data_IF_514339340988
#
_entry.id   IF_514339340988
#
_cell.length_a   1.000
_cell.length_b   1.000
_cell.length_c   1.000
_cell.angle_alpha   90.00
_cell.angle_beta   90.00
_cell.angle_gamma   90.00
#
_symmetry.space_group_name_H-M   'P 1'
#
loop_
_entity.id
_entity.type
_entity.pdbx_description
1 polymer ?
#
# COMPACT_ATOMS: atom_id res chain seq x y z
N UNK A 1 -4.06 13.12 -7.26
CA UNK A 1 -4.35 12.63 -8.52
C UNK A 1 -4.03 13.62 -9.85
N UNK A 2 -3.57 13.19 -10.43
CA UNK A 2 -3.07 14.12 -11.93
C UNK A 2 -4.66 14.20 -12.85
N UNK A 3 -5.32 15.05 -13.11
CA UNK A 3 -6.69 15.13 -13.52
C UNK A 3 -7.03 14.16 -14.94
N UNK A 4 -5.69 14.34 -15.90
CA UNK A 4 -5.92 14.05 -17.04
C UNK A 4 -5.46 12.18 -16.93
N UNK A 5 -4.66 11.61 -15.82
CA UNK A 5 -4.16 10.55 -14.82
C UNK A 5 -5.67 9.54 -15.24
N UNK A 6 -6.38 10.46 -14.48
CA UNK A 6 -8.08 9.97 -13.29
C UNK A 6 -8.27 9.66 -14.51
N UNK A 7 -8.78 10.64 -15.71
CA UNK A 7 -9.77 10.60 -16.74
C UNK A 7 -9.36 9.61 -17.34
N UNK A 8 -8.42 8.87 -17.86
CA UNK A 8 -7.98 7.80 -18.67
C UNK A 8 -8.46 6.85 -17.75
N UNK A 9 -8.25 6.54 -16.50
CA UNK A 9 -8.17 5.62 -15.94
C UNK A 9 -9.58 5.33 -15.52
N UNK A 10 -9.81 6.16 -15.30
CA UNK A 10 -11.84 5.83 -14.82
C UNK A 10 -12.49 5.29 -16.30
N UNK A 11 -12.16 6.17 -17.31
CA UNK A 11 -12.87 5.19 -18.44
C UNK A 11 -12.17 3.79 -18.68
N UNK A 12 -11.38 3.49 -18.42
CA UNK A 12 -11.22 1.93 -18.36
C UNK A 12 -11.84 0.57 -17.92
N UNK A 13 -11.94 0.05 -18.34
CA UNK A 13 -13.00 -1.14 -18.08
C UNK A 13 -12.37 -1.96 -17.21
N UNK A 14 -10.80 -2.74 -17.32
CA UNK A 14 -10.56 -3.43 -16.09
C UNK A 14 -8.80 -2.18 -15.86
N UNK A 15 -8.34 -2.40 -14.25
CA UNK A 15 -8.07 -1.42 -13.75
C UNK A 15 -6.85 -2.67 -13.42
N UNK A 16 -5.91 -1.89 -13.94
CA UNK A 16 -4.41 -2.45 -12.72
C UNK A 16 -3.13 -1.79 -11.98
N UNK A 17 -2.67 -1.12 -10.76
CA UNK A 17 -1.51 -0.73 -10.21
C UNK A 17 -0.50 -1.54 -10.20
N UNK A 18 0.98 -1.15 -10.96
CA UNK A 18 1.92 -1.08 -10.60
C UNK A 18 2.69 -0.26 -9.39
N UNK A 19 3.06 -0.73 -8.14
CA UNK A 19 3.63 0.55 -7.53
C UNK A 19 4.97 -0.11 -6.74
N UNK A 20 5.90 0.48 -6.55
CA UNK A 20 7.26 0.32 -5.55
C UNK A 20 6.54 -0.32 -4.13
N UNK A 21 5.63 0.45 -3.67
CA UNK A 21 5.16 0.19 -2.11
C UNK A 21 4.91 -1.35 -1.62
N UNK A 22 4.77 -1.51 -0.60
CA UNK A 22 4.65 -2.19 -0.04
C UNK A 22 2.97 -2.49 -0.40
N UNK A 23 2.63 -3.62 -1.07
CA UNK A 23 1.15 -4.24 -1.69
C UNK A 23 0.58 -4.45 -0.48
N UNK A 24 0.25 -4.91 0.66
CA UNK A 24 -0.30 -4.70 1.29
C UNK A 24 -0.80 -3.24 2.48
N UNK A 25 -0.01 -2.14 2.01
CA UNK A 25 -0.12 -0.92 2.24
C UNK A 25 -1.36 -0.30 1.46
N UNK A 26 -0.78 -0.26 0.00
CA UNK A 26 -1.49 0.61 -0.75
C UNK A 26 -3.08 -0.40 -1.23
N UNK A 27 -3.01 -1.59 -1.27
CA UNK A 27 -3.95 -2.46 -2.00
C UNK A 27 -5.71 -1.75 -1.05
N UNK A 28 -5.54 -2.00 -0.17
CA UNK A 28 -7.03 -1.59 0.35
C UNK A 28 -7.75 -0.52 -0.09
N UNK A 29 -6.63 0.47 -0.22
CA UNK A 29 -6.63 1.92 -0.83
C UNK A 29 -7.14 1.97 -2.20
N UNK A 30 -6.48 1.26 -3.11
CA UNK A 30 -6.55 1.43 -4.49
C UNK A 30 -8.08 0.16 -4.62
N UNK A 31 -7.97 -0.25 -3.79
CA UNK A 31 -9.28 -1.39 -4.52
C UNK A 31 -10.86 -0.65 -3.75
N UNK A 32 -10.42 -0.45 -2.84
CA UNK A 32 -11.52 0.31 -2.21
C UNK A 32 -12.69 1.61 -2.18
N UNK A 33 -11.12 2.68 -2.80
CA UNK A 33 -11.45 4.19 -3.05
C UNK A 33 -11.28 4.07 -4.86
N UNK A 34 -10.33 3.83 -5.14
CA UNK A 34 -10.19 4.03 -6.99
C UNK A 34 -10.89 3.00 -7.73
N UNK A 35 -11.16 1.63 -7.18
CA UNK A 35 -11.60 0.62 -7.97
C UNK A 35 -11.03 0.19 -9.23
N UNK A 36 -9.68 -0.20 -8.53
CA UNK A 36 -8.21 -0.70 -9.10
C UNK A 36 -8.69 -2.61 -8.79
N UNK A 37 -8.44 -3.19 -10.35
CA UNK A 37 -8.93 -4.58 -10.07
C UNK A 37 -7.76 -5.28 -9.74
N UNK A 38 -6.71 -4.82 -10.03
CA UNK A 38 -5.72 -5.75 -9.85
C UNK A 38 -4.23 -5.22 -9.82
N UNK A 39 -3.63 -5.12 -7.99
CA UNK A 39 -2.78 -4.57 -7.56
C UNK A 39 -1.50 -5.54 -7.37
N UNK A 40 -0.24 -4.60 -8.19
CA UNK A 40 0.94 -5.31 -8.25
C UNK A 40 1.80 -4.34 -7.51
N UNK A 41 1.88 -4.46 -6.16
CA UNK A 41 3.16 -4.26 -5.06
C UNK A 41 4.42 -5.06 -5.14
N UNK A 42 5.18 -4.60 -4.30
CA UNK A 42 6.44 -4.96 -3.50
C UNK A 42 5.72 -6.14 -2.58
N UNK A 43 6.28 -7.26 -1.91
CA UNK A 43 6.02 -8.17 -1.19
C UNK A 43 6.79 -8.01 -0.15
N UNK A 44 5.82 -7.85 1.18
CA UNK A 44 6.68 -8.23 2.97
C UNK A 44 6.31 -9.02 3.16
N UNK A 45 7.72 -9.73 3.70
CA UNK A 45 8.03 -11.05 4.08
C UNK A 45 6.88 -11.42 5.51
N UNK A 46 6.05 -12.64 5.80
CA UNK A 46 5.47 -12.79 6.68
C UNK A 46 5.76 -14.13 7.33
N UNK A 47 5.55 -14.03 8.54
CA UNK A 47 5.77 -15.16 9.26
C UNK A 47 4.55 -15.26 10.26
N UNK A 48 4.07 -16.96 10.20
CA UNK A 48 2.16 -17.14 11.18
C UNK A 48 1.78 -15.46 11.60
N UNK A 49 1.74 -15.01 9.45
CA UNK A 49 0.76 -13.48 9.53
C UNK A 49 1.34 -13.02 10.30
N UNK A 50 2.44 -12.11 10.77
CA UNK A 50 3.03 -11.51 10.90
C UNK A 50 3.92 -10.87 10.02
N UNK A 51 3.80 -9.22 9.85
CA UNK A 51 4.99 -8.84 8.52
C UNK A 51 6.27 -8.92 9.23
N UNK A 52 7.27 -9.18 8.89
CA UNK A 52 8.49 -9.43 9.65
C UNK A 52 9.41 -7.82 9.11
N UNK A 53 8.72 -6.89 8.59
CA UNK A 53 9.80 -5.76 8.05
C UNK A 53 10.60 -5.86 6.95
N UNK A 54 10.67 -7.33 6.38
CA UNK A 54 11.43 -7.44 5.37
C UNK A 54 11.22 -8.01 3.88
N UNK A 55 11.46 -7.24 2.98
CA UNK A 55 10.85 -7.49 1.82
C UNK A 55 11.04 -8.45 1.05
N UNK A 56 9.87 -9.75 0.63
CA UNK A 56 9.85 -10.74 0.20
C UNK A 56 11.12 -11.15 -0.82
N UNK A 57 11.79 -12.38 -0.61
CA UNK A 57 12.32 -13.01 -1.73
C UNK A 57 11.70 -12.21 -3.02
N UNK A 58 10.67 -12.32 -3.91
CA UNK A 58 10.67 -11.71 -5.14
C UNK A 58 11.13 -10.03 -5.02
N UNK A 59 11.58 -9.27 -4.21
CA UNK A 59 12.24 -8.25 -4.06
C UNK A 59 11.18 -6.82 -4.26
N UNK A 60 11.85 -5.75 -4.38
CA UNK A 60 11.58 -4.32 -4.67
C UNK A 60 10.79 -4.28 -5.88
N UNK A 61 9.37 -4.06 -6.12
CA UNK A 61 8.57 -3.94 -7.27
C UNK A 61 8.95 -2.52 -8.17
N UNK A 62 10.20 -2.50 -8.83
CA UNK A 62 11.05 -1.26 -9.86
C UNK A 62 11.37 -1.72 -11.06
N UNK A 63 11.28 -0.87 -11.93
CA UNK A 63 12.32 -1.19 -12.86
C UNK A 63 11.36 -2.09 -14.09
N UNK A 64 12.72 -3.45 -13.99
CA UNK A 64 12.48 -4.51 -14.88
C UNK A 64 11.33 -5.78 -14.03
N UNK A 65 11.58 -6.15 -12.55
CA UNK A 65 10.57 -6.20 -11.86
C UNK A 65 9.17 -5.83 -11.79
N UNK A 66 8.73 -4.41 -12.08
CA UNK A 66 7.64 -3.87 -12.86
C UNK A 66 6.87 -4.76 -14.26
N UNK A 67 7.80 -4.95 -15.26
CA UNK A 67 7.53 -6.01 -16.41
C UNK A 67 7.51 -7.57 -15.86
N UNK A 68 8.69 -8.07 -15.49
CA UNK A 68 8.63 -9.25 -15.53
C UNK A 68 7.15 -9.68 -14.37
N UNK A 69 6.52 -8.92 -13.10
CA UNK A 69 5.04 -9.25 -12.86
C UNK A 69 4.12 -8.98 -13.49
N UNK A 70 3.97 -7.84 -14.51
CA UNK A 70 2.71 -7.25 -15.38
C UNK A 70 2.81 -9.12 -16.13
N UNK A 71 4.11 -9.28 -17.03
CA UNK A 71 3.67 -10.81 -17.65
C UNK A 71 3.34 -11.99 -17.34
N UNK A 72 3.82 -12.04 -15.55
CA UNK A 72 3.24 -13.04 -14.84
C UNK A 72 2.22 -12.78 -14.56
N UNK A 73 1.43 -11.97 -14.29
CA UNK A 73 0.09 -11.81 -14.04
C UNK A 73 -1.09 -12.20 -15.28
N UNK A 74 -0.37 -11.52 -16.51
CA UNK A 74 -1.73 -11.71 -17.51
C UNK A 74 -1.09 -12.51 -18.72
N UNK A 75 0.12 -13.24 -18.42
CA UNK A 75 0.85 -13.87 -19.80
C UNK A 75 1.32 -13.21 -20.83
N UNK A 76 1.91 -13.55 -21.53
CA UNK A 76 2.53 -12.99 -23.19
C UNK A 76 1.38 -12.66 -23.86
N UNK A 77 0.20 -13.50 -24.02
CA UNK A 77 -1.16 -12.66 -25.07
C UNK A 77 -1.82 -11.74 -24.54
N UNK A 78 -2.05 -11.86 -23.16
CA UNK A 78 -2.59 -10.25 -22.79
C UNK A 78 -2.80 -9.32 -22.76
N UNK A 79 -1.43 -8.30 -23.56
CA UNK A 79 -0.56 -7.21 -22.78
C UNK A 79 -1.68 -6.20 -22.29
N UNK A 80 -1.90 -5.28 -21.48
CA UNK A 80 -2.49 -4.20 -21.44
C UNK A 80 -2.42 -2.95 -21.87
N UNK A 81 -3.42 -2.41 -23.31
CA UNK A 81 -3.71 -1.61 -23.88
C UNK A 81 -3.38 -0.60 -23.31
N UNK A 82 -3.14 0.12 -21.78
CA UNK A 82 -2.69 1.61 -21.66
C UNK A 82 -1.63 1.77 -20.53
N UNK A 83 -0.45 2.06 -20.99
CA UNK A 83 0.41 2.03 -20.01
C UNK A 83 0.87 3.59 -19.53
N UNK A 84 0.76 3.88 -18.16
CA UNK A 84 1.13 5.45 -17.73
C UNK A 84 2.10 4.99 -16.60
N UNK A 85 2.92 5.69 -16.67
CA UNK A 85 4.20 6.49 -16.01
C UNK A 85 4.39 7.17 -15.62
N UNK A 86 5.64 7.52 -14.68
CA UNK A 86 6.19 8.69 -14.76
C UNK A 86 7.59 8.80 -14.38
N UNK A 87 8.29 7.69 -14.53
CA UNK A 87 9.57 8.00 -14.48
C UNK A 87 10.33 6.94 -15.24
N UNK A 88 11.70 7.02 -15.69
CA UNK A 88 12.41 5.98 -16.68
C UNK A 88 12.30 4.37 -15.80
N UNK A 89 12.27 4.71 -14.67
CA UNK A 89 12.24 3.30 -14.27
C UNK A 89 10.49 2.68 -14.83
N UNK A 90 9.91 3.13 -15.42
CA UNK A 90 8.74 2.63 -15.90
C UNK A 90 8.26 1.96 -17.26
N UNK A 91 9.59 2.62 -17.86
CA UNK A 91 9.72 2.21 -19.61
C UNK A 91 10.00 0.74 -19.96
N UNK A 92 10.69 -0.23 -18.95
CA UNK A 92 10.50 -1.40 -19.18
C UNK A 92 9.09 -2.30 -19.11
N UNK A 93 7.98 -1.96 -18.06
CA UNK A 93 6.37 -2.47 -18.19
C UNK A 93 5.77 -1.34 -19.19
N UNK A 94 5.88 -0.19 -19.35
CA UNK A 94 5.23 0.45 -20.64
C UNK A 94 5.55 -0.03 -21.75
N UNK A 95 6.72 -0.28 -22.47
CA UNK A 95 7.01 -1.27 -23.67
C UNK A 95 6.42 -2.65 -23.80
N UNK A 96 5.68 -3.18 -22.97
CA UNK A 96 4.67 -3.74 -23.13
C UNK A 96 3.19 -3.53 -23.05
N UNK A 97 2.82 -2.84 -23.44
CA UNK A 97 1.83 -1.90 -23.14
C UNK A 97 1.52 -1.38 -24.85
N UNK A 98 0.48 -1.27 -25.44
CA UNK A 98 -0.09 -0.64 -26.37
C UNK A 98 0.13 0.71 -26.92
N UNK A 99 -0.29 1.23 -26.10
CA UNK A 99 -0.24 2.64 -26.29
C UNK A 99 0.11 3.32 -24.46
N UNK A 100 1.38 4.50 -24.53
CA UNK A 100 2.07 4.79 -23.39
C UNK A 100 2.35 6.15 -23.08
N UNK A 101 1.87 6.56 -22.34
CA UNK A 101 1.82 8.02 -21.31
C UNK A 101 2.72 8.56 -20.35
N UNK A 102 3.71 9.25 -20.58
CA UNK A 102 4.42 9.88 -19.48
C UNK A 102 3.74 11.05 -18.67
N UNK A 103 3.72 10.94 -17.49
CA UNK A 103 2.78 11.73 -16.45
C UNK A 103 3.60 12.84 -15.68
N UNK A 104 4.04 14.32 -15.96
CA UNK A 104 5.96 14.32 -15.73
C UNK A 104 4.85 14.25 -14.02
N UNK A 105 6.17 13.73 -13.07
CA UNK A 105 6.46 13.82 -11.74
C UNK A 105 5.59 15.10 -10.77
N UNK A 106 5.80 16.39 -11.31
CA UNK A 106 5.02 17.74 -10.74
C UNK A 106 4.49 18.21 -11.89
N UNK A 107 3.59 18.27 -11.98
CA UNK A 107 2.27 18.91 -12.60
C UNK A 107 2.32 20.34 -12.10
N UNK A 108 2.35 20.85 -13.14
CA UNK A 108 1.92 22.47 -13.12
C UNK A 108 0.31 22.72 -12.77
N UNK A 109 -0.47 21.11 -13.11
CA UNK A 109 -1.59 21.33 -12.72
C UNK A 109 -2.26 20.89 -11.38
N UNK A 110 -3.40 21.88 -11.24
CA UNK A 110 -4.29 21.68 -9.58
C UNK A 110 -4.45 19.91 -9.83
N UNK A 111 -3.93 19.39 -8.77
CA UNK A 111 -4.59 18.06 -8.37
C UNK A 111 -6.06 17.44 -8.65
N UNK A 112 -6.35 16.34 -8.87
CA UNK A 112 -7.52 16.05 -8.85
C UNK A 112 -8.59 16.40 -7.57
N UNK A 113 -9.65 17.14 -7.60
CA UNK A 113 -11.08 16.98 -5.98
C UNK A 113 -11.08 15.70 -5.76
N UNK A 114 -11.32 16.23 -4.00
CA UNK A 114 -11.85 15.10 -3.48
C UNK A 114 -13.65 15.01 -4.24
N UNK A 115 -13.90 15.35 -4.30
CA UNK A 115 -15.42 14.63 -4.65
C UNK A 115 -15.35 14.05 -6.38
N UNK A 116 -14.08 14.52 -7.10
CA UNK A 116 -14.43 13.38 -8.39
C UNK A 116 -13.87 11.90 -8.49
N UNK A 117 -13.32 11.62 -7.16
CA UNK A 117 -13.23 10.10 -6.73
C UNK A 117 -14.96 9.65 -6.62
N UNK A 118 -14.63 8.16 -6.93
CA UNK A 118 -15.75 7.20 -6.66
C UNK A 118 -16.21 7.13 -5.33
N UNK A 119 -15.27 7.34 -4.24
CA UNK A 119 -15.63 7.09 -3.00
C UNK A 119 -14.70 8.40 -2.24
N UNK A 120 -15.10 9.25 -1.70
CA UNK A 120 -14.63 10.25 -0.84
C UNK A 120 -13.85 9.36 0.44
N UNK A 121 -12.16 10.28 -0.17
CA UNK A 121 -11.11 9.47 0.41
C UNK A 121 -11.34 10.30 1.70
N UNK A 122 -11.39 9.38 3.16
CA UNK A 122 -11.34 9.82 4.45
C UNK A 122 -10.08 9.41 4.85
N UNK A 123 -9.06 10.07 4.34
CA UNK A 123 -7.24 9.57 5.04
C UNK A 123 -7.50 9.44 6.37
N UNK A 124 -7.44 8.58 7.08
CA UNK A 124 -7.12 8.05 8.36
C UNK A 124 -5.60 8.17 8.46
N UNK A 125 -4.92 9.14 8.60
CA UNK A 125 -3.55 9.30 8.67
C UNK A 125 -3.56 8.71 10.15
N UNK A 126 -3.15 7.29 10.37
CA UNK A 126 -2.58 7.13 11.73
C UNK A 126 -1.24 8.01 12.38
N UNK A 127 -0.83 9.06 12.08
CA UNK A 127 0.27 10.14 12.57
C UNK A 127 -0.84 10.55 13.82
N UNK A 128 -1.78 10.01 14.48
CA UNK A 128 -2.26 10.19 15.39
C UNK A 128 -1.85 9.60 16.26
N UNK A 129 -0.49 9.42 16.67
CA UNK A 129 0.34 8.86 17.68
C UNK A 129 1.11 10.09 17.98
N UNK A 130 0.64 11.64 18.71
CA UNK A 130 1.66 12.79 18.83
C UNK A 130 3.13 11.76 20.01
N UNK A 131 4.13 11.69 18.90
CA UNK A 131 4.89 11.10 19.50
C UNK A 131 5.39 11.49 21.19
N UNK A 132 5.24 10.27 22.37
CA UNK A 132 5.45 10.63 23.33
C UNK A 132 6.66 11.58 24.20
N UNK A 133 5.68 12.89 24.69
CA UNK A 133 7.23 13.58 25.11
C UNK A 133 8.12 12.65 26.03
N UNK A 134 9.42 13.41 26.04
CA UNK A 134 10.22 12.59 26.58
C UNK A 134 9.94 11.83 28.30
N UNK A 135 9.51 12.89 28.90
CA UNK A 135 8.94 12.36 30.58
C UNK A 135 7.93 11.09 30.03
N UNK A 136 6.60 11.33 28.91
CA UNK A 136 5.84 10.27 28.89
C UNK A 136 6.38 8.90 28.60
N UNK A 137 7.69 9.24 27.41
CA UNK A 137 8.62 7.83 26.81
C UNK A 137 8.86 7.17 28.36
N UNK A 138 9.38 8.24 29.35
CA UNK A 138 10.17 7.55 30.51
C UNK A 138 9.23 7.00 31.54
N UNK A 139 8.14 7.52 31.57
CA UNK A 139 7.09 6.88 32.55
C UNK A 139 6.66 4.97 32.22
N UNK A 140 6.37 5.48 30.73
CA UNK A 140 5.87 4.27 29.62
C UNK A 140 6.49 3.10 30.05
N UNK A 141 8.00 3.30 29.84
CA UNK A 141 8.94 2.52 29.68
C UNK A 141 9.13 2.15 31.55
N UNK A 142 9.25 3.33 32.52
CA UNK A 142 9.07 2.98 33.85
C UNK A 142 7.89 1.81 34.03
N UNK A 143 7.18 2.21 33.82
CA UNK A 143 5.55 1.11 33.89
C UNK A 143 5.72 0.09 33.60
N UNK A 144 5.85 0.12 32.26
CA UNK A 144 6.63 -1.50 31.52
C UNK A 144 6.27 -2.56 32.30
N UNK A 145 7.38 -2.56 33.04
CA UNK A 145 7.57 -3.72 34.31
C UNK A 145 6.28 -3.86 34.84
N UNK A 146 5.96 -3.06 35.79
CA UNK A 146 4.61 -3.07 36.65
C UNK A 146 3.30 -3.58 35.83
N UNK A 147 3.16 -3.15 34.97
CA UNK A 147 2.12 -3.45 33.62
C UNK A 147 2.33 -4.88 33.28
N UNK A 148 3.55 -4.98 32.91
CA UNK A 148 3.35 -6.66 32.42
C UNK A 148 3.06 -7.41 33.73
N UNK A 149 3.83 -7.42 35.10
CA UNK A 149 3.27 -8.11 36.13
C UNK A 149 1.51 -8.53 36.29
N UNK A 150 1.66 -7.22 36.13
CA UNK A 150 -0.32 -6.99 36.51
C UNK A 150 -0.94 -7.24 35.40
N UNK A 151 -0.35 -7.42 34.14
CA UNK A 151 -1.06 -8.31 33.09
C UNK A 151 -1.02 -9.92 33.43
N UNK A 152 0.00 -10.08 33.39
CA UNK A 152 0.19 -11.73 33.89
C UNK A 152 -0.64 -12.15 35.33
N UNK A 153 -1.07 -11.43 36.51
CA UNK A 153 -1.49 -11.51 37.32
C UNK A 153 -3.50 -11.68 37.20
N UNK A 154 -3.52 -10.68 36.53
CA UNK A 154 -5.13 -10.46 36.06
C UNK A 154 -5.53 -10.97 34.69
N UNK A 155 -4.33 -11.91 34.12
CA UNK A 155 -4.81 -12.74 33.16
C UNK A 155 -5.12 -14.13 33.77
N UNK A 156 -4.19 -14.25 34.40
CA UNK A 156 -3.94 -15.89 35.64
C UNK A 156 -5.37 -15.60 36.34
N UNK A 157 -5.68 -14.57 36.96
CA UNK A 157 -6.74 -14.40 37.92
C UNK A 157 -8.12 -14.91 37.19
N UNK A 158 -8.25 -14.28 36.24
CA UNK A 158 -9.66 -14.04 34.95
C UNK A 158 -9.46 -15.76 34.38
N UNK A 159 -8.60 -16.29 34.03
CA UNK A 159 -8.34 -18.03 34.08
C UNK A 159 -8.86 -18.53 34.98
N UNK A 160 -8.68 -18.32 36.12
CA UNK A 160 -9.02 -19.26 37.33
C UNK A 160 -10.63 -19.47 37.75
N UNK A 161 -11.04 -18.09 37.68
CA UNK A 161 -12.31 -18.09 37.91
C UNK A 161 -13.35 -18.65 36.93
N UNK A 162 -12.77 -18.27 35.74
CA UNK A 162 -13.84 -18.91 34.64
C UNK A 162 -13.30 -20.84 34.33
N UNK A 163 -12.64 -21.19 34.92
CA UNK A 163 -12.38 -22.67 35.08
C UNK A 163 -12.57 -23.87 36.63
N UNK A 164 -12.53 -23.06 37.56
CA UNK A 164 -12.97 -22.94 38.94
C UNK A 164 -13.89 -22.03 39.18
#
# INVERSE_FOLDING_TARGET
MHPETWRVFSSCGRKCVLTANPRIMVEPFLKNYLGVDVVLGTEISSFKGIATGFVASSGVLVGRNKAIALRRTFGAESMPDIGVGDRKTDFPFMKLCKERYIVPSRPEVRPLRHDALPKPVIFHDGRLVRKPTPLMALLIILWFPIGLILSIRVSSLVHYLLYH
#
